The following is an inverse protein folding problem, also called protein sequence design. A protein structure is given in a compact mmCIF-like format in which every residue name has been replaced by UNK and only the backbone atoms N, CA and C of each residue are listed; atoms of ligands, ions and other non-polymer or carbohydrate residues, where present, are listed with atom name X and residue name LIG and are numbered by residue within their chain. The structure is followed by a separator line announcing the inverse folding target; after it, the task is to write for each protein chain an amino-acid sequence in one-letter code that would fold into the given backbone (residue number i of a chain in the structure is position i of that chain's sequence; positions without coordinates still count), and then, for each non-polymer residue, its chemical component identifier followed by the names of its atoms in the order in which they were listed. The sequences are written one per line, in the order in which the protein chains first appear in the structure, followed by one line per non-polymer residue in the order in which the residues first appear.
data_IF_303447759163
#
_entry.id   IF_303447759163
#
_cell.length_a   1.000
_cell.length_b   1.000
_cell.length_c   1.000
_cell.angle_alpha   90.00
_cell.angle_beta   90.00
_cell.angle_gamma   90.00
#
_symmetry.space_group_name_H-M   'P 1'
#
loop_
_entity.id
_entity.type
_entity.pdbx_description
1 polymer ?
#
# COMPACT_ATOMS: atom_id res chain seq x y z
N UNK A 1 -6.34 4.63 26.02
CA UNK A 1 -5.70 4.66 24.81
C UNK A 1 -4.54 2.97 24.98
N UNK A 2 -4.63 2.42 23.96
CA UNK A 2 -3.71 0.80 23.77
C UNK A 2 -1.89 1.32 24.02
N UNK A 3 -1.62 0.48 25.45
CA UNK A 3 -0.06 1.07 25.15
C UNK A 3 0.43 0.15 23.47
N UNK A 4 1.01 1.02 23.01
CA UNK A 4 1.61 0.18 21.57
C UNK A 4 2.93 -0.26 22.07
N UNK A 5 2.68 -1.52 21.48
CA UNK A 5 3.69 -2.56 21.93
C UNK A 5 5.43 -1.92 20.90
N UNK A 6 6.73 -1.30 21.82
CA UNK A 6 7.61 -1.25 21.13
C UNK A 6 8.61 -2.59 20.61
N UNK A 7 8.63 -2.66 18.96
CA UNK A 7 9.12 -3.72 18.72
C UNK A 7 10.66 -3.62 19.02
N UNK A 8 11.20 -4.69 19.16
CA UNK A 8 12.54 -4.81 19.09
C UNK A 8 13.57 -5.10 17.35
N UNK A 9 14.70 -4.79 17.61
CA UNK A 9 15.25 -5.11 15.94
C UNK A 9 15.31 -6.48 15.91
N UNK A 10 15.24 -7.58 16.61
CA UNK A 10 15.01 -8.93 16.59
C UNK A 10 13.40 -9.30 16.19
N UNK A 11 12.19 -8.60 16.46
CA UNK A 11 11.03 -8.93 16.20
C UNK A 11 11.18 -8.52 14.72
N UNK A 12 12.00 -7.25 14.39
CA UNK A 12 12.02 -6.70 13.16
C UNK A 12 12.18 -7.70 12.18
N UNK A 13 13.46 -8.36 12.41
CA UNK A 13 13.78 -9.47 11.56
C UNK A 13 12.98 -10.87 11.00
N UNK A 14 11.74 -11.01 11.84
CA UNK A 14 11.09 -11.55 11.89
C UNK A 14 9.64 -11.22 11.75
N UNK A 15 9.73 -9.77 11.30
CA UNK A 15 8.52 -9.54 10.27
C UNK A 15 9.03 -10.29 8.92
N UNK A 16 8.33 -10.66 8.43
CA UNK A 16 8.54 -11.40 7.03
C UNK A 16 7.87 -10.01 5.92
N UNK A 17 9.04 -9.20 6.02
CA UNK A 17 9.14 -7.92 4.93
C UNK A 17 8.14 -8.69 3.65
N UNK A 18 7.20 -8.55 3.75
CA UNK A 18 6.30 -8.64 2.34
C UNK A 18 7.10 -8.55 1.34
N UNK A 19 7.30 -10.17 0.80
CA UNK A 19 7.89 -10.31 -0.50
C UNK A 19 8.01 -8.68 -1.68
N UNK A 20 8.91 -8.29 -1.99
CA UNK A 20 9.37 -7.06 -2.75
C UNK A 20 8.09 -7.52 -4.09
N UNK A 21 7.32 -6.54 -3.90
CA UNK A 21 6.08 -6.37 -5.02
C UNK A 21 6.34 -6.60 -6.43
N UNK A 22 5.72 -7.93 -6.90
CA UNK A 22 5.74 -8.42 -7.71
C UNK A 22 5.66 -7.31 -8.98
N UNK A 23 4.92 -6.65 -9.15
CA UNK A 23 4.52 -5.48 -10.28
C UNK A 23 4.15 -4.64 -9.18
N UNK A 24 4.68 -3.33 -9.79
CA UNK A 24 3.90 -1.79 -9.41
C UNK A 24 3.31 -1.07 -10.20
N UNK A 25 1.98 -0.42 -10.01
CA UNK A 25 0.68 0.01 -11.24
C UNK A 25 1.03 1.21 -10.80
N UNK A 26 1.64 2.18 -11.48
CA UNK A 26 1.93 3.89 -11.53
C UNK A 26 0.20 4.31 -11.85
N UNK A 27 -0.01 5.54 -11.40
CA UNK A 27 -0.95 5.65 -11.20
C UNK A 27 -0.87 7.96 -10.78
N UNK A 28 -1.48 8.25 -12.16
CA UNK A 28 -1.39 9.63 -11.89
C UNK A 28 -2.70 10.03 -11.55
N UNK A 29 -2.92 10.62 -10.24
CA UNK A 29 -4.27 11.46 -9.47
C UNK A 29 -4.58 12.35 -10.52
N UNK A 30 -6.21 12.67 -10.30
CA UNK A 30 -6.60 13.79 -11.29
C UNK A 30 -6.24 15.27 -10.77
N UNK A 31 -5.48 15.44 -9.98
CA UNK A 31 -5.11 16.54 -9.56
C UNK A 31 -3.34 16.54 -9.76
N UNK A 32 -3.02 15.43 -10.16
CA UNK A 32 -1.55 15.87 -11.26
C UNK A 32 -0.91 14.50 -10.15
N UNK A 33 -0.55 14.52 -8.86
CA UNK A 33 -0.01 13.55 -8.03
C UNK A 33 0.26 12.13 -8.30
N UNK A 34 1.44 11.47 -8.20
CA UNK A 34 2.23 10.52 -8.85
C UNK A 34 1.85 9.30 -7.72
N UNK A 35 1.68 7.79 -7.72
CA UNK A 35 1.90 7.18 -6.61
C UNK A 35 1.80 5.52 -7.48
N UNK A 36 2.42 4.72 -6.68
CA UNK A 36 2.72 3.07 -7.31
C UNK A 36 1.30 2.80 -5.56
N UNK A 37 1.01 1.28 -6.87
CA UNK A 37 0.02 0.48 -6.02
C UNK A 37 0.71 -1.14 -6.25
N UNK A 38 0.75 -1.92 -5.34
CA UNK A 38 1.30 -2.84 -5.40
C UNK A 38 0.21 -4.08 -6.37
N UNK A 39 0.31 -4.76 -7.13
CA UNK A 39 -0.84 -5.40 -7.68
C UNK A 39 -1.41 -6.64 -6.63
N UNK A 40 -0.04 -7.18 -6.20
CA UNK A 40 -0.24 -7.91 -5.27
C UNK A 40 -1.25 -7.94 -4.27
N UNK A 41 -1.32 -7.38 -3.99
CA UNK A 41 -2.33 -6.46 -2.98
C UNK A 41 -3.76 -6.76 -2.93
N UNK A 42 -4.20 -6.86 -4.38
CA UNK A 42 -5.36 -6.93 -5.40
C UNK A 42 -5.79 -8.09 -5.97
N UNK A 43 -6.64 -8.37 -5.73
CA UNK A 43 -7.33 -10.36 -6.17
C UNK A 43 -8.42 -9.83 -7.21
N UNK A 44 -8.94 -8.54 -7.66
CA UNK A 44 -9.32 -8.37 -8.85
C UNK A 44 -8.70 -7.01 -9.43
N UNK A 45 -9.58 -6.81 -10.44
CA UNK A 45 -9.82 -5.13 -11.17
C UNK A 45 -10.50 -4.25 -10.43
N UNK A 46 -11.97 -5.02 -9.91
CA UNK A 46 -12.99 -3.99 -8.99
C UNK A 46 -12.38 -3.89 -7.69
N UNK A 47 -11.38 -4.75 -7.16
CA UNK A 47 -10.86 -3.96 -5.78
C UNK A 47 -9.94 -2.94 -6.09
N UNK A 48 -8.72 -2.65 -7.25
CA UNK A 48 -7.94 -1.64 -7.83
C UNK A 48 -8.32 -0.66 -7.99
N UNK A 49 -9.46 -1.03 -8.81
CA UNK A 49 -10.37 0.90 -8.81
C UNK A 49 -10.84 1.19 -7.80
N UNK A 50 -11.20 0.30 -6.99
CA UNK A 50 -11.90 1.00 -5.89
C UNK A 50 -10.79 1.72 -4.95
N UNK A 51 -9.12 0.65 -4.78
CA UNK A 51 -8.42 1.34 -3.88
C UNK A 51 -8.06 2.93 -4.75
N UNK A 52 -7.80 2.74 -6.49
CA UNK A 52 -7.89 3.86 -7.01
C UNK A 52 -8.49 5.15 -6.57
N UNK A 53 -9.70 4.95 -6.81
CA UNK A 53 -10.37 6.28 -6.14
C UNK A 53 -10.20 6.37 -4.99
N UNK A 54 -10.24 5.89 -4.06
CA UNK A 54 -9.90 5.76 -2.62
C UNK A 54 -8.20 6.60 -2.28
N UNK A 55 -7.37 6.34 -2.98
CA UNK A 55 -6.16 6.88 -3.01
C UNK A 55 -5.92 8.33 -3.72
N UNK A 56 -6.78 8.34 -4.92
CA UNK A 56 -7.20 9.92 -5.26
C UNK A 56 -7.31 11.09 -4.02
N UNK A 57 -8.49 10.58 -3.59
CA UNK A 57 -9.83 11.40 -3.11
C UNK A 57 -8.67 12.06 -1.93
N UNK A 58 -7.74 10.80 -1.54
CA UNK A 58 -6.42 10.78 -0.30
C UNK A 58 -5.28 12.37 -0.38
N UNK A 59 -5.05 11.65 -1.96
CA UNK A 59 -4.28 13.05 -2.60
C UNK A 59 -4.51 14.42 -2.57
N UNK A 60 -6.39 14.60 -3.26
CA UNK A 60 -6.50 15.84 -3.68
C UNK A 60 -7.56 16.01 -3.13
#
# INVERSE_FOLDING_TARGET
MKKLKKLTKTDLKKVKGSAACSFWIPVTAPCGAEYYLCADNYQSGDQLFKAIKRFDSAKC
#
